data_IF_339934942432
#
_entry.id   IF_339934942432
#
_cell.length_a   1.000
_cell.length_b   1.000
_cell.length_c   1.000
_cell.angle_alpha   90.00
_cell.angle_beta   90.00
_cell.angle_gamma   90.00
#
_symmetry.space_group_name_H-M   'P 1'
#
loop_
_entity.id
_entity.type
_entity.pdbx_description
1 polymer ?
#
# COMPACT_ATOMS: atom_id res chain seq x y z
N UNK A 1 12.84 -0.22 -5.32
CA UNK A 1 13.77 0.47 -4.03
C UNK A 1 12.88 1.93 -3.82
N UNK A 2 12.10 2.43 -4.84
CA UNK A 2 11.85 3.90 -4.46
C UNK A 2 10.64 4.07 -3.37
N UNK A 3 9.39 3.00 -3.76
CA UNK A 3 8.36 2.97 -2.93
C UNK A 3 8.79 2.01 -1.32
N UNK A 4 9.42 1.47 -1.54
CA UNK A 4 10.37 1.51 0.00
C UNK A 4 11.19 2.31 1.02
N UNK A 5 11.24 3.40 0.38
CA UNK A 5 12.21 4.84 0.87
C UNK A 5 11.19 5.08 1.10
N UNK A 6 10.18 5.38 0.80
CA UNK A 6 8.95 6.12 1.15
C UNK A 6 8.36 5.39 2.08
N UNK A 7 7.89 4.07 2.02
CA UNK A 7 7.34 3.56 2.95
C UNK A 7 7.92 3.89 4.84
N UNK A 8 9.45 3.33 4.62
CA UNK A 8 10.15 3.47 5.50
C UNK A 8 10.25 5.04 5.90
N UNK A 9 10.24 5.99 5.21
CA UNK A 9 10.35 7.62 5.63
C UNK A 9 8.86 7.78 6.54
N UNK A 10 7.15 7.37 6.33
CA UNK A 10 6.43 7.49 6.67
C UNK A 10 6.28 6.54 7.66
N UNK A 11 6.78 5.64 8.43
CA UNK A 11 6.94 4.78 9.50
C UNK A 11 7.60 5.30 10.61
N UNK A 12 9.54 5.45 9.81
CA UNK A 12 10.22 6.81 11.03
C UNK A 12 9.43 8.05 11.29
N UNK A 13 8.74 8.40 10.58
CA UNK A 13 8.53 10.00 10.94
C UNK A 13 7.15 9.91 12.40
N UNK A 14 6.26 8.78 11.75
CA UNK A 14 4.99 8.34 12.58
C UNK A 14 5.65 7.57 14.16
N UNK A 15 6.80 6.82 13.90
CA UNK A 15 7.35 6.60 14.71
C UNK A 15 7.55 7.38 15.78
N UNK A 16 8.95 8.95 15.27
CA UNK A 16 9.09 10.10 15.89
C UNK A 16 8.10 10.59 16.72
N UNK A 17 7.17 10.78 16.11
CA UNK A 17 5.93 11.72 17.11
C UNK A 17 5.68 10.57 18.25
N UNK A 18 5.42 9.10 18.48
CA UNK A 18 5.08 8.93 19.05
C UNK A 18 5.68 7.99 20.49
N UNK A 19 6.98 8.79 19.90
CA UNK A 19 8.27 8.50 21.13
C UNK A 19 8.25 9.37 22.26
N UNK A 20 8.25 9.06 23.58
CA UNK A 20 8.88 9.71 24.40
C UNK A 20 10.49 9.73 25.23
N UNK A 21 10.52 8.81 24.97
CA UNK A 21 12.14 8.16 25.11
C UNK A 21 13.63 8.74 24.34
N UNK A 22 14.21 9.79 24.39
CA UNK A 22 14.86 11.12 24.21
C UNK A 22 16.15 10.02 23.11
N UNK A 23 16.86 8.91 23.85
CA UNK A 23 17.49 8.30 23.11
C UNK A 23 16.85 7.73 21.44
N UNK A 24 15.48 7.02 21.74
CA UNK A 24 14.89 6.29 20.94
C UNK A 24 14.39 7.67 19.92
N UNK A 25 13.87 8.87 20.43
CA UNK A 25 13.81 10.15 19.30
C UNK A 25 15.32 10.57 18.74
N UNK A 26 16.15 10.33 19.43
CA UNK A 26 17.61 10.70 18.40
C UNK A 26 17.80 9.63 17.26
N UNK A 27 17.54 8.63 17.65
CA UNK A 27 17.79 7.42 16.51
C UNK A 27 16.65 7.88 15.13
N UNK A 28 15.30 7.75 15.64
CA UNK A 28 14.14 8.36 14.58
C UNK A 28 14.61 9.48 13.86
N UNK A 29 15.58 10.67 14.42
CA UNK A 29 15.94 11.37 13.78
C UNK A 29 17.07 11.21 12.94
N UNK A 30 17.89 10.32 13.51
CA UNK A 30 19.29 9.95 12.30
C UNK A 30 18.85 9.07 11.08
N UNK A 31 17.63 8.40 11.29
CA UNK A 31 16.87 7.33 10.38
C UNK A 31 16.31 8.58 9.18
N UNK A 32 15.56 9.19 9.98
CA UNK A 32 14.97 10.13 8.99
C UNK A 32 16.15 10.93 8.34
N UNK A 33 16.85 11.73 8.43
CA UNK A 33 18.37 12.19 7.75
C UNK A 33 18.80 10.71 6.86
N UNK A 34 19.29 9.63 7.42
CA UNK A 34 20.07 8.80 6.43
C UNK A 34 19.50 8.37 5.35
N UNK A 35 17.67 8.66 5.49
CA UNK A 35 16.38 7.62 4.62
C UNK A 35 16.76 8.60 3.45
N UNK A 36 15.93 9.92 4.34
CA UNK A 36 16.50 11.40 3.01
C UNK A 36 17.54 11.16 2.47
N UNK A 37 18.44 11.18 2.71
CA UNK A 37 20.26 11.08 1.86
C UNK A 37 20.29 10.55 1.04
N UNK A 38 19.81 9.03 1.62
CA UNK A 38 19.48 7.64 0.25
C UNK A 38 19.00 8.23 -0.48
N UNK A 39 17.76 8.33 -0.16
CA UNK A 39 16.67 8.97 -1.46
C UNK A 39 16.80 9.74 -2.68
N UNK A 40 17.29 11.10 -2.20
CA UNK A 40 18.76 11.85 -2.98
C UNK A 40 19.61 11.16 -4.27
N UNK A 41 20.38 10.10 -3.14
CA UNK A 41 21.04 9.41 -4.10
C UNK A 41 20.12 8.78 -5.13
N UNK A 42 19.55 7.77 -4.76
CA UNK A 42 18.35 7.02 -5.68
C UNK A 42 17.66 7.98 -6.50
N UNK A 43 17.26 8.81 -6.48
CA UNK A 43 16.54 9.74 -7.20
C UNK A 43 17.22 10.57 -8.45
N UNK A 44 18.44 10.94 -7.94
CA UNK A 44 19.24 11.64 -8.89
C UNK A 44 19.88 10.47 -10.13
N UNK A 45 20.01 9.01 -9.55
CA UNK A 45 20.53 7.87 -10.41
C UNK A 45 19.08 7.41 -11.08
N UNK A 46 18.28 7.69 -11.18
CA UNK A 46 17.06 7.29 -11.60
C UNK A 46 16.54 8.16 -12.66
N UNK A 47 16.81 9.41 -11.83
CA UNK A 47 16.64 10.66 -13.29
C UNK A 47 17.44 11.00 -14.31
N UNK A 48 18.91 10.53 -13.82
CA UNK A 48 19.99 10.47 -15.14
C UNK A 48 19.73 9.45 -15.62
N UNK A 49 19.39 7.87 -15.43
CA UNK A 49 19.13 6.99 -16.48
C UNK A 49 17.82 6.85 -17.34
N UNK A 50 16.80 8.49 -16.89
CA UNK A 50 15.74 8.32 -17.14
C UNK A 50 14.85 7.40 -16.93
N UNK A 51 14.66 6.61 -15.85
CA UNK A 51 13.60 5.41 -15.31
C UNK A 51 12.94 6.20 -14.26
N UNK A 52 12.77 7.00 -13.73
CA UNK A 52 12.23 7.73 -12.42
C UNK A 52 10.88 8.11 -13.24
N UNK A 53 10.03 7.02 -13.05
CA UNK A 53 8.56 7.23 -13.27
C UNK A 53 7.79 8.84 -12.76
N UNK A 54 7.30 9.68 -13.60
CA UNK A 54 7.27 11.02 -13.54
C UNK A 54 5.39 10.92 -13.08
N UNK A 55 5.32 11.61 -12.02
CA UNK A 55 3.72 12.19 -12.01
C UNK A 55 3.00 13.06 -13.15
N UNK A 56 1.78 12.67 -13.97
CA UNK A 56 1.23 13.32 -14.91
C UNK A 56 1.53 14.80 -14.77
N UNK A 57 1.55 15.45 -16.25
CA UNK A 57 1.60 17.02 -15.83
C UNK A 57 0.01 17.89 -15.53
N UNK A 58 -0.02 18.75 -14.79
CA UNK A 58 -1.43 19.31 -14.67
C UNK A 58 -1.20 20.72 -15.20
N UNK A 59 -1.78 21.34 -15.93
CA UNK A 59 -2.08 22.82 -16.14
C UNK A 59 -2.64 23.22 -14.71
N UNK A 60 -1.66 24.07 -13.65
CA UNK A 60 -2.21 24.97 -12.67
C UNK A 60 -2.85 26.35 -13.46
N UNK A 61 -3.81 26.85 -12.93
CA UNK A 61 -4.61 27.50 -13.43
C UNK A 61 -4.29 28.97 -12.41
N UNK A 62 -3.77 30.40 -12.44
CA UNK A 62 -3.28 31.09 -11.78
C UNK A 62 -4.17 31.72 -10.78
N UNK A 63 -5.47 31.69 -11.18
CA UNK A 63 -6.35 32.33 -9.89
C UNK A 63 -7.05 31.49 -9.24
N UNK A 64 -7.63 31.40 -7.82
CA UNK A 64 -8.06 30.82 -6.77
C UNK A 64 -9.89 30.93 -7.43
N UNK A 65 -10.42 29.90 -7.33
CA UNK A 65 -11.66 29.58 -7.77
C UNK A 65 -12.44 29.27 -6.07
N UNK A 66 -14.13 29.23 -6.21
CA UNK A 66 -14.27 28.66 -4.95
C UNK A 66 -15.33 27.85 -5.56
N UNK A 67 -15.26 26.52 -5.07
CA UNK A 67 -16.43 25.87 -5.06
C UNK A 67 -18.09 26.12 -5.18
N UNK A 68 -18.63 26.26 -6.38
CA UNK A 68 -19.93 26.76 -6.28
C UNK A 68 -21.21 25.96 -6.62
N UNK A 69 -21.13 25.00 -7.08
CA UNK A 69 -21.75 23.99 -7.20
C UNK A 69 -21.84 23.04 -6.00
N UNK A 70 -22.18 21.83 -4.97
CA UNK A 70 -21.43 20.69 -4.18
C UNK A 70 -22.07 19.74 -4.78
N UNK A 71 -22.84 19.64 -5.41
CA UNK A 71 -23.36 18.47 -6.21
C UNK A 71 -22.00 17.84 -7.17
N UNK A 72 -21.72 18.79 -7.99
CA UNK A 72 -20.79 18.64 -8.99
C UNK A 72 -19.53 18.46 -8.49
N UNK A 73 -18.81 19.24 -7.47
CA UNK A 73 -18.14 18.98 -7.10
C UNK A 73 -17.93 17.33 -6.17
N UNK A 74 -18.55 17.23 -5.59
CA UNK A 74 -18.70 15.80 -4.64
C UNK A 74 -18.65 14.70 -5.55
N UNK A 75 -19.37 14.67 -6.70
CA UNK A 75 -19.94 14.23 -7.66
C UNK A 75 -21.02 12.99 -7.36
N UNK A 76 -21.39 11.62 -8.16
CA UNK A 76 -22.15 10.74 -7.49
C UNK A 76 -21.60 9.65 -7.15
N UNK A 77 -22.54 8.86 -6.59
CA UNK A 77 -21.87 7.22 -6.31
C UNK A 77 -22.05 6.38 -7.63
N UNK A 78 -23.17 7.14 -8.18
CA UNK A 78 -23.05 6.00 -9.89
C UNK A 78 -22.04 6.40 -10.87
N UNK A 79 -21.49 7.45 -10.92
CA UNK A 79 -20.11 7.49 -11.62
C UNK A 79 -20.71 8.00 -13.19
N UNK A 80 -21.94 8.46 -13.17
CA UNK A 80 -22.85 9.17 -14.40
C UNK A 80 -22.42 10.82 -13.58
N UNK A 81 -21.87 11.71 -14.58
CA UNK A 81 -21.84 13.30 -14.62
C UNK A 81 -20.61 13.56 -13.32
N UNK A 82 -19.74 12.83 -13.16
CA UNK A 82 -18.61 13.28 -12.11
C UNK A 82 -17.35 14.50 -12.91
N UNK A 83 -17.14 15.31 -11.81
CA UNK A 83 -16.11 16.30 -12.61
C UNK A 83 -14.80 15.44 -12.88
N UNK A 84 -13.74 16.33 -13.64
CA UNK A 84 -12.66 15.21 -13.90
C UNK A 84 -11.97 15.59 -12.79
N UNK A 85 -11.07 14.58 -12.63
CA UNK A 85 -10.12 14.10 -11.11
C UNK A 85 -9.40 15.51 -10.57
N UNK A 86 -9.45 15.64 -9.05
CA UNK A 86 -8.48 16.85 -9.23
C UNK A 86 -6.81 15.77 -8.81
N UNK A 87 -5.69 17.20 -8.82
CA UNK A 87 -4.47 16.54 -8.60
C UNK A 87 -4.10 15.46 -7.67
N UNK A 88 -4.83 16.09 -6.07
CA UNK A 88 -4.60 14.81 -5.20
C UNK A 88 -5.59 13.13 -5.37
N UNK A 89 -6.69 13.64 -6.33
CA UNK A 89 -7.15 11.96 -6.14
C UNK A 89 -6.15 11.63 -7.71
N UNK A 90 -5.93 11.91 -8.50
CA UNK A 90 -5.16 11.47 -9.31
C UNK A 90 -3.71 10.72 -8.86
N UNK A 91 -3.47 11.63 -7.96
CA UNK A 91 -1.76 11.36 -6.97
C UNK A 91 -2.37 9.54 -6.25
N UNK A 92 -3.00 9.39 -5.50
CA UNK A 92 -4.02 8.56 -4.89
C UNK A 92 -4.03 7.50 -6.46
N UNK A 93 -5.00 7.76 -7.22
CA UNK A 93 -4.92 6.54 -8.20
C UNK A 93 -3.42 5.86 -8.67
N UNK A 94 -2.34 6.92 -9.28
CA UNK A 94 -1.23 6.62 -9.82
C UNK A 94 -0.73 5.93 -8.78
N UNK A 95 -0.77 6.15 -7.78
CA UNK A 95 0.50 5.96 -6.46
C UNK A 95 -0.18 4.37 -6.11
N UNK A 96 -1.81 4.06 -6.06
CA UNK A 96 -2.10 2.45 -5.98
C UNK A 96 -1.56 1.91 -6.79
N UNK A 97 -1.77 2.42 -8.25
CA UNK A 97 -1.58 1.61 -9.55
C UNK A 97 0.06 1.24 -9.02
N UNK A 98 1.35 2.27 -8.83
CA UNK A 98 2.39 1.54 -8.97
C UNK A 98 2.56 0.66 -7.64
N UNK A 99 1.60 0.60 -6.56
CA UNK A 99 2.40 0.02 -5.69
C UNK A 99 1.59 -1.19 -6.09
N UNK A 100 0.21 -1.52 -5.97
CA UNK A 100 -0.01 -2.68 -6.28
C UNK A 100 0.70 -3.46 -7.34
N UNK A 101 1.34 -3.12 -8.84
CA UNK A 101 1.57 -3.91 -9.41
C UNK A 101 3.67 -4.27 -8.91
N UNK A 102 4.04 -3.44 -8.10
CA UNK A 102 5.10 -3.94 -6.76
C UNK A 102 4.57 -5.61 -6.07
N UNK A 103 3.84 -4.90 -5.80
CA UNK A 103 2.91 -6.23 -4.89
C UNK A 103 2.77 -7.66 -5.25
N UNK A 104 1.93 -7.31 -6.87
CA UNK A 104 1.47 -8.42 -7.30
C UNK A 104 2.75 -8.91 -8.09
N UNK A 105 3.53 -8.14 -8.33
CA UNK A 105 5.14 -9.41 -9.13
C UNK A 105 5.73 -9.81 -8.09
N UNK A 106 6.02 -9.25 -6.78
CA UNK A 106 6.42 -9.85 -5.67
C UNK A 106 5.76 -11.04 -5.28
N UNK A 107 3.98 -11.06 -5.04
CA UNK A 107 3.02 -12.34 -4.94
C UNK A 107 3.70 -13.42 -6.45
N UNK A 108 3.58 -13.12 -7.52
CA UNK A 108 3.94 -13.72 -8.48
C UNK A 108 5.30 -14.36 -8.32
N UNK A 109 5.94 -14.09 -7.78
CA UNK A 109 7.38 -14.76 -7.28
C UNK A 109 7.46 -15.70 -6.23
N UNK A 110 6.42 -15.43 -5.55
CA UNK A 110 6.52 -15.91 -4.78
C UNK A 110 5.48 -17.29 -4.70
N UNK A 111 4.23 -16.80 -5.45
CA UNK A 111 3.44 -17.68 -6.06
C UNK A 111 3.93 -19.13 -6.65
N UNK A 112 5.17 -18.23 -7.48
CA UNK A 112 6.13 -19.72 -8.35
C UNK A 112 6.56 -20.41 -7.50
N UNK A 113 7.20 -19.70 -6.82
CA UNK A 113 8.29 -20.81 -5.75
C UNK A 113 7.90 -21.36 -4.16
N UNK A 114 6.57 -21.33 -3.73
CA UNK A 114 5.92 -21.65 -2.42
C UNK A 114 5.82 -23.52 -2.92
N UNK A 115 6.45 -24.09 -2.03
CA UNK A 115 5.99 -25.74 -1.83
C UNK A 115 4.58 -25.76 -1.07
N UNK A 116 4.14 -24.96 -0.26
CA UNK A 116 2.78 -24.95 0.35
C UNK A 116 1.64 -24.78 -0.48
N UNK A 117 1.01 -25.62 -0.64
CA UNK A 117 -0.10 -25.49 -1.32
C UNK A 117 -1.54 -24.30 -0.76
N UNK A 118 -1.69 -24.82 0.60
CA UNK A 118 -2.33 -23.28 1.03
C UNK A 118 -1.95 -21.99 1.31
N UNK A 119 -0.71 -21.81 1.36
CA UNK A 119 -0.14 -20.43 1.06
C UNK A 119 -0.05 -20.21 -0.75
N UNK A 120 0.15 -21.01 -1.31
CA UNK A 120 0.36 -20.80 -3.23
C UNK A 120 -1.24 -20.25 -2.94
N UNK A 121 -2.56 -20.89 -3.13
CA UNK A 121 -3.64 -20.36 -2.93
C UNK A 121 -3.99 -19.31 -2.35
N UNK A 122 -3.62 -18.81 -1.45
CA UNK A 122 -3.79 -17.40 -0.53
C UNK A 122 -3.07 -16.39 -1.46
N UNK A 123 -1.96 -16.64 -2.15
CA UNK A 123 -1.18 -15.57 -2.95
C UNK A 123 -2.16 -15.69 -3.62
N UNK A 124 -2.63 -16.59 -4.56
CA UNK A 124 -3.40 -16.47 -6.17
C UNK A 124 -4.17 -15.67 -5.78
N UNK A 125 -5.00 -15.49 -4.73
CA UNK A 125 -6.61 -14.23 -4.19
C UNK A 125 -5.38 -13.26 -3.90
N UNK A 126 -4.35 -12.99 -3.65
CA UNK A 126 -4.12 -11.66 -3.34
C UNK A 126 -3.66 -10.87 -4.73
N UNK A 127 -3.12 -12.13 -5.89
CA UNK A 127 -2.95 -10.87 -7.54
C UNK A 127 -4.19 -10.77 -7.80
N UNK A 128 -5.26 -12.01 -7.71
CA UNK A 128 -6.40 -10.93 -8.45
C UNK A 128 -6.57 -9.74 -8.07
N UNK A 129 -6.67 -9.79 -6.68
CA UNK A 129 -7.14 -8.51 -5.81
C UNK A 129 -6.38 -7.54 -6.36
N UNK A 130 -5.24 -7.95 -6.21
CA UNK A 130 -3.88 -6.74 -6.70
C UNK A 130 -4.56 -6.11 -8.27
N UNK A 131 -4.60 -6.96 -9.00
CA UNK A 131 -5.19 -7.06 -10.28
C UNK A 131 -6.47 -6.25 -10.49
N UNK A 132 -7.19 -6.28 -10.13
CA UNK A 132 -8.23 -5.82 -9.99
C UNK A 132 -8.66 -4.40 -9.56
N UNK A 133 -7.84 -3.98 -8.64
CA UNK A 133 -7.04 -2.33 -7.94
C UNK A 133 -6.45 -1.91 -9.43
N UNK A 134 -5.58 -2.64 -9.82
CA UNK A 134 -4.86 -1.98 -11.03
C UNK A 134 -6.07 -1.17 -12.15
N UNK A 135 -6.70 -2.49 -12.43
CA UNK A 135 -7.45 -2.24 -13.67
C UNK A 135 -8.65 -1.05 -12.93
N UNK A 136 -8.84 -0.95 -12.19
CA UNK A 136 -10.07 -0.21 -11.65
C UNK A 136 -9.36 1.68 -11.64
N UNK A 137 -8.67 1.49 -10.75
CA UNK A 137 -7.99 2.74 -10.85
C UNK A 137 -7.25 2.86 -11.89
N UNK A 138 -6.45 2.31 -13.25
CA UNK A 138 -6.38 2.77 -14.15
C UNK A 138 -7.71 3.19 -15.21
N UNK A 139 -8.46 2.50 -14.85
CA UNK A 139 -10.32 2.83 -15.66
C UNK A 139 -10.45 4.32 -15.24
N UNK A 140 -10.63 4.87 -13.87
CA UNK A 140 -10.47 5.86 -13.22
C UNK A 140 -9.89 7.18 -13.69
N UNK A 141 -8.47 6.65 -13.97
CA UNK A 141 -7.61 7.78 -14.49
C UNK A 141 -7.80 7.76 -16.16
N UNK A 142 -7.85 6.71 -17.04
CA UNK A 142 -8.61 6.92 -18.47
C UNK A 142 -9.89 8.15 -18.87
N UNK A 143 -10.80 8.08 -17.86
CA UNK A 143 -12.31 8.51 -17.76
C UNK A 143 -11.82 9.77 -17.82
N UNK A 144 -10.84 10.36 -17.60
CA UNK A 144 -10.32 11.82 -16.99
C UNK A 144 -9.45 12.17 -18.07
N UNK A 145 -9.18 11.25 -19.68
CA UNK A 145 -8.21 11.08 -19.89
C UNK A 145 -6.53 11.24 -19.42
N UNK A 146 -6.25 10.38 -18.46
CA UNK A 146 -5.04 9.95 -17.86
C UNK A 146 -4.22 9.15 -18.23
N UNK A 147 -3.28 8.80 -19.16
CA UNK A 147 -2.67 7.47 -19.35
C UNK A 147 -2.72 6.84 -17.57
N UNK A 148 -2.90 5.46 -17.75
CA UNK A 148 -2.50 5.10 -16.62
C UNK A 148 -0.87 4.75 -16.84
N UNK A 149 -0.23 5.06 -15.20
CA UNK A 149 1.22 4.13 -15.22
C UNK A 149 1.45 3.20 -15.55
N UNK A 150 2.41 2.69 -16.55
CA UNK A 150 2.97 1.48 -17.33
C UNK A 150 4.11 0.96 -16.31
N UNK A 151 3.89 -0.26 -15.45
CA UNK A 151 5.32 -0.19 -15.10
C UNK A 151 5.89 -1.86 -15.98
N UNK A 152 6.81 -1.46 -16.98
CA UNK A 152 7.89 -2.09 -17.74
C UNK A 152 8.27 -2.86 -16.77
N UNK A 153 8.49 -3.07 -16.25
CA UNK A 153 10.02 -3.46 -14.79
C UNK A 153 8.90 -5.01 -14.40
N UNK A 154 8.00 -4.66 -14.40
CA UNK A 154 7.04 -5.71 -13.50
C UNK A 154 6.99 -7.28 -14.71
N UNK A 155 6.65 -6.77 -15.90
CA UNK A 155 6.41 -7.90 -16.64
C UNK A 155 8.01 -9.15 -16.90
N UNK A 156 9.04 -8.46 -16.96
CA UNK A 156 10.13 -9.37 -16.68
C UNK A 156 10.82 -9.45 -15.11
N UNK A 157 10.72 -8.40 -13.75
CA UNK A 157 10.68 -9.08 -12.77
C UNK A 157 10.99 -10.57 -12.43
N UNK A 158 9.96 -10.80 -12.55
CA UNK A 158 9.89 -12.52 -12.10
C UNK A 158 10.90 -13.34 -12.88
N UNK A 159 11.71 -13.61 -12.16
CA UNK A 159 13.07 -14.46 -12.73
C UNK A 159 12.43 -16.30 -12.82
N UNK A 160 12.92 -16.98 -13.61
CA UNK A 160 12.07 -18.31 -14.00
C UNK A 160 12.54 -19.54 -13.16
N UNK A 161 13.34 -19.07 -11.59
CA UNK A 161 13.69 -19.86 -11.00
C UNK A 161 12.88 -20.84 -10.29
N UNK A 162 12.54 -21.43 -9.68
CA UNK A 162 11.43 -22.77 -9.04
C UNK A 162 12.10 -23.02 -7.70
N UNK A 163 13.68 -22.18 -7.51
CA UNK A 163 13.71 -22.65 -6.19
C UNK A 163 13.60 -21.61 -5.01
N UNK A 164 13.05 -21.88 -4.02
CA UNK A 164 12.24 -21.01 -3.22
C UNK A 164 13.74 -19.99 -2.11
N UNK A 165 13.80 -18.93 -2.68
CA UNK A 165 14.76 -18.16 -2.22
C UNK A 165 14.48 -17.72 -0.74
N UNK A 166 13.54 -17.98 -0.40
CA UNK A 166 12.59 -17.54 1.62
C UNK A 166 11.77 -18.49 1.94
N UNK A 167 11.86 -19.01 3.20
CA UNK A 167 10.85 -19.82 3.68
C UNK A 167 9.28 -19.10 3.61
N UNK A 168 8.21 -19.83 3.67
CA UNK A 168 6.80 -19.63 3.63
C UNK A 168 6.79 -18.95 4.96
N UNK A 169 6.93 -19.00 6.19
CA UNK A 169 6.75 -18.00 7.16
C UNK A 169 7.48 -16.86 6.49
N UNK A 170 8.75 -16.81 6.01
CA UNK A 170 9.52 -15.02 5.77
C UNK A 170 8.72 -14.73 4.08
N UNK A 171 8.05 -15.37 3.79
CA UNK A 171 7.06 -14.86 2.31
C UNK A 171 6.00 -14.20 2.94
N UNK A 172 5.25 -15.14 3.43
CA UNK A 172 3.52 -14.62 4.25
C UNK A 172 3.84 -13.73 5.19
N UNK A 173 5.37 -13.77 6.26
CA UNK A 173 5.59 -12.01 6.87
C UNK A 173 5.55 -11.27 6.32
N UNK A 174 6.11 -11.06 4.69
CA UNK A 174 6.52 -10.16 4.29
C UNK A 174 4.44 -9.64 3.40
N UNK A 175 4.00 -10.70 2.95
CA UNK A 175 2.64 -10.45 2.27
C UNK A 175 1.69 -9.78 3.70
N UNK A 176 1.86 -10.28 4.68
CA UNK A 176 1.18 -9.68 5.54
C UNK A 176 1.16 -7.52 6.43
N UNK A 177 2.78 -7.52 5.98
CA UNK A 177 3.23 -6.06 6.22
C UNK A 177 2.84 -5.35 4.37
N UNK A 178 2.57 -6.00 3.94
CA UNK A 178 2.17 -5.39 2.50
C UNK A 178 0.74 -5.40 2.87
N UNK A 179 0.05 -6.37 3.32
CA UNK A 179 -1.55 -5.90 3.23
C UNK A 179 -1.52 -4.54 4.52
N UNK A 180 -0.89 -4.59 5.96
CA UNK A 180 -0.87 -3.82 6.35
C UNK A 180 -0.49 -2.06 5.69
N UNK A 181 0.34 -2.13 4.98
CA UNK A 181 0.89 -0.92 4.46
C UNK A 181 0.04 -0.66 3.21
N UNK A 182 -0.75 -1.45 2.38
CA UNK A 182 -1.98 -1.14 1.57
C UNK A 182 -2.93 -0.68 2.12
N UNK A 183 -3.82 -1.28 3.17
CA UNK A 183 -4.59 -0.78 4.24
C UNK A 183 -4.57 0.57 4.39
N UNK A 184 -3.16 1.06 4.98
CA UNK A 184 -3.38 2.06 5.53
C UNK A 184 -3.10 3.53 4.24
N UNK A 185 -2.80 2.74 3.38
CA UNK A 185 -2.48 4.01 2.19
C UNK A 185 -3.77 3.95 1.41
N UNK A 186 -5.16 3.01 1.62
CA UNK A 186 -5.90 3.46 0.85
C UNK A 186 -7.32 3.78 1.94
N UNK A 187 -6.96 3.85 3.01
CA UNK A 187 -7.59 4.75 4.19
C UNK A 187 -7.47 5.99 3.57
N UNK A 188 -5.66 6.76 3.64
CA UNK A 188 -5.46 7.82 3.47
C UNK A 188 -5.90 8.28 2.19
N UNK A 189 -6.00 7.31 1.01
CA UNK A 189 -6.65 7.90 -0.09
C UNK A 189 -8.05 7.83 -0.01
N UNK A 190 -8.39 7.29 0.60
CA UNK A 190 -10.35 7.73 0.88
C UNK A 190 -10.36 8.83 1.39
N UNK A 191 -9.62 9.31 2.45
CA UNK A 191 -9.75 10.10 3.28
C UNK A 191 -9.36 11.66 2.81
N UNK A 192 -8.88 11.20 1.69
CA UNK A 192 -7.82 12.36 1.09
C UNK A 192 -8.59 12.78 -0.20
N UNK A 193 -9.34 12.34 -0.85
CA UNK A 193 -10.84 12.26 -1.64
C UNK A 193 -12.08 12.47 -1.68
N UNK A 194 -12.31 14.00 -2.40
CA UNK A 194 -14.22 14.32 -2.25
C UNK A 194 -15.27 13.33 -3.22
N UNK A 195 -14.41 12.96 -4.20
CA UNK A 195 -15.57 12.25 -5.50
C UNK A 195 -16.27 11.21 -4.48
N UNK A 196 -17.26 10.83 -4.39
CA UNK A 196 -18.44 10.06 -3.77
C UNK A 196 -17.93 8.57 -4.57
N UNK A 197 -17.85 8.31 -5.68
CA UNK A 197 -17.61 7.30 -6.31
C UNK A 197 -16.22 6.36 -6.23
N UNK A 198 -14.85 7.16 -5.95
CA UNK A 198 -13.87 7.07 -5.48
C UNK A 198 -13.49 6.90 -4.22
N UNK A 199 -14.27 7.34 -3.09
CA UNK A 199 -14.56 6.96 -1.72
C UNK A 199 -14.99 5.44 -1.51
N UNK A 200 -15.94 5.39 -2.58
CA UNK A 200 -17.07 4.41 -2.16
C UNK A 200 -16.14 3.44 -2.63
N UNK A 201 -15.06 3.25 -3.74
CA UNK A 201 -14.36 1.96 -4.41
C UNK A 201 -13.56 2.09 -3.36
N UNK A 202 -12.92 2.55 -2.92
CA UNK A 202 -11.51 2.62 -1.81
C UNK A 202 -12.14 1.92 -0.54
N UNK A 203 -13.24 2.34 -0.02
CA UNK A 203 -14.37 1.57 1.09
C UNK A 203 -14.48 0.15 0.12
N UNK A 204 -14.80 -0.74 -0.68
CA UNK A 204 -15.03 -1.63 -0.77
C UNK A 204 -13.58 -2.48 -0.69
N UNK A 205 -12.73 -1.74 -1.54
CA UNK A 205 -11.56 -2.14 -1.82
C UNK A 205 -10.45 -2.19 -0.02
N UNK A 206 -10.72 -1.40 0.73
CA UNK A 206 -10.39 -1.60 2.59
C UNK A 206 -11.22 -3.16 3.16
N UNK A 207 -11.98 -3.22 2.93
CA UNK A 207 -13.15 -4.11 3.25
C UNK A 207 -12.50 -5.50 2.36
N UNK A 208 -12.45 -5.55 1.51
CA UNK A 208 -11.66 -6.39 0.89
C UNK A 208 -10.29 -7.04 1.45
N UNK A 209 -9.76 -6.19 1.43
CA UNK A 209 -8.13 -6.69 2.04
C UNK A 209 -7.98 -6.75 3.21
N UNK A 210 -9.17 -5.82 3.98
CA UNK A 210 -8.96 -6.27 5.43
C UNK A 210 -9.41 -7.88 5.46
N UNK A 211 -10.66 -8.42 4.90
CA UNK A 211 -10.92 -9.86 4.82
C UNK A 211 -9.68 -11.07 4.07
N UNK A 212 -9.28 -10.24 3.02
CA UNK A 212 -7.88 -10.95 2.91
C UNK A 212 -6.27 -11.11 3.71
N UNK A 213 -6.20 -10.05 4.75
CA UNK A 213 -5.23 -9.89 5.32
C UNK A 213 -5.78 -10.89 6.99
N UNK A 214 -7.06 -10.82 6.99
CA UNK A 214 -7.68 -11.51 8.10
C UNK A 214 -7.39 -13.06 7.64
N UNK A 215 -7.73 -13.73 6.88
CA UNK A 215 -7.39 -14.89 6.15
C UNK A 215 -5.69 -15.26 6.66
N UNK A 216 -5.13 -14.06 6.18
CA UNK A 216 -3.47 -14.54 6.23
C UNK A 216 -2.94 -14.98 7.58
N UNK A 217 -3.68 -14.22 8.30
CA UNK A 217 -3.34 -14.37 9.18
C UNK A 217 -3.74 -15.55 10.15
N UNK A 218 -5.11 -15.86 10.20
CA UNK A 218 -5.64 -17.32 10.18
C UNK A 218 -4.29 -18.13 9.46
N UNK A 219 -4.14 -17.83 8.48
CA UNK A 219 -3.07 -19.09 7.95
C UNK A 219 -1.68 -19.24 8.58
N UNK A 220 -1.14 -17.85 9.19
CA UNK A 220 0.11 -17.79 9.91
C UNK A 220 -0.49 -18.42 11.64
N UNK A 221 -1.23 -18.33 11.77
CA UNK A 221 -1.63 -19.21 12.87
C UNK A 221 -1.49 -20.73 13.17
N UNK A 222 -2.21 -21.05 11.94
CA UNK A 222 -2.44 -22.66 12.09
C UNK A 222 -1.07 -23.25 11.36
N UNK A 223 0.10 -22.72 10.69
CA UNK A 223 1.00 -22.92 10.52
C UNK A 223 2.41 -22.56 11.22
N UNK A 224 2.16 -21.73 12.52
CA UNK A 224 2.82 -21.74 13.75
C UNK A 224 3.62 -20.68 13.41
N UNK A 225 3.55 -19.81 12.39
CA UNK A 225 4.49 -18.92 11.68
C UNK A 225 4.19 -17.06 12.32
N UNK A 226 3.17 -17.20 12.89
CA UNK A 226 2.92 -15.78 13.99
C UNK A 226 3.07 -15.87 15.25
N UNK A 227 4.24 -15.01 15.51
CA UNK A 227 4.66 -14.61 16.86
C UNK A 227 3.72 -13.68 17.69
N UNK A 228 3.83 -13.88 18.90
CA UNK A 228 2.63 -13.14 19.47
C UNK A 228 3.47 -11.88 20.02
N UNK A 229 2.34 -10.90 19.68
CA UNK A 229 3.26 -9.27 20.12
C UNK A 229 3.09 -9.27 21.36
N UNK A 230 3.96 -8.44 22.08
CA UNK A 230 3.99 -7.66 23.67
C UNK A 230 2.12 -7.75 23.99
N UNK A 231 1.79 -8.66 24.91
CA UNK A 231 0.26 -8.18 25.67
C UNK A 231 0.26 -7.65 26.34
N UNK A 232 -0.82 -6.41 26.84
CA UNK A 232 -0.55 -6.25 27.81
C UNK A 232 -1.66 -7.34 29.23
N UNK A 233 -0.93 -7.26 30.44
CA UNK A 233 -1.16 -8.06 31.85
C UNK A 233 -3.33 -7.75 31.47
N UNK A 234 -3.92 -9.05 31.04
CA UNK A 234 -5.33 -9.11 31.66
C UNK A 234 -5.42 -9.31 32.67
N UNK A 235 -6.09 -8.27 33.27
CA UNK A 235 -6.44 -7.91 35.08
C UNK A 235 -7.24 -8.55 35.32
N UNK A 236 -8.45 -8.94 34.15
CA UNK A 236 -9.65 -9.92 34.82
C UNK A 236 -9.08 -11.52 34.39
N UNK A 237 -8.30 -11.49 34.09
CA UNK A 237 -7.72 -12.98 33.96
C UNK A 237 -7.15 -13.29 35.53
N UNK A 238 -6.22 -12.21 36.40
CA UNK A 238 -5.63 -12.30 37.38
C UNK A 238 -6.60 -12.04 38.79
N UNK A 239 -7.97 -12.09 38.10
CA UNK A 239 -9.04 -12.15 39.33
C UNK A 239 -9.59 -13.36 39.40
N UNK A 240 -9.12 -14.50 38.39
CA UNK A 240 -9.60 -15.27 38.49
C UNK A 240 -8.47 -16.57 38.45
N UNK A 241 -7.51 -16.02 38.98
CA UNK A 241 -6.25 -16.92 39.11
C UNK A 241 -6.26 -17.33 40.23
N UNK A 242 -7.33 -18.50 41.54
CA UNK A 242 -6.72 -18.91 42.48
C UNK A 242 -5.74 -19.14 42.68
N UNK A 243 -4.59 -18.72 43.27
CA UNK A 243 -3.63 -19.59 44.08
C UNK A 243 -4.09 -20.52 44.94
N UNK A 244 -3.56 -22.06 44.34
CA UNK A 244 -3.58 -23.27 45.19
C UNK A 244 -2.02 -23.35 46.08
#
# INVERSE_FOLDING_TARGET
>A
MRNGIKIGLNLVSTALCMCTRLDVLEFFQQEIHTTTAFWNKVARVMLEKGILVRPPFIETEVKSDYVEDKQEFLGSYWGKDNRPLLSMEVEQLFYGIITNEVGKTLLTGFHQVTPSKPLRDYIERGIAIATDMIEDFGMKLLDSGITAPSHWEAYGAVSRSTTPPFSDKLMMFHINVLNSIGLANYAVSAGSTFRKDLILMYGRYLAQVTKYAADGIKLAIENKWLEEPPRFVDRKNLINITTH
#
